data_IF_973779831649
#
_entry.id   IF_973779831649
#
_cell.length_a   1.000
_cell.length_b   1.000
_cell.length_c   1.000
_cell.angle_alpha   90.00
_cell.angle_beta   90.00
_cell.angle_gamma   90.00
#
_symmetry.space_group_name_H-M   'P 1'
#
loop_
_entity.id
_entity.type
_entity.pdbx_description
1 polymer ?
#
# COMPACT_ATOMS: atom_id res chain seq x y z
N UNK A 1 -39.53 15.14 -5.20
CA UNK A 1 -38.09 15.68 -6.12
C UNK A 1 -37.88 14.04 -6.31
N UNK A 2 -37.71 14.59 -7.56
CA UNK A 2 -36.55 13.89 -8.69
C UNK A 2 -35.31 14.18 -8.36
N UNK A 3 -34.44 12.74 -7.37
CA UNK A 3 -32.97 12.65 -7.51
C UNK A 3 -32.83 12.65 -8.79
N UNK A 4 -31.91 13.67 -9.33
CA UNK A 4 -30.88 14.19 -10.54
C UNK A 4 -30.37 12.58 -10.51
N UNK A 5 -30.18 12.11 -11.59
CA UNK A 5 -29.61 11.07 -12.09
C UNK A 5 -28.40 11.14 -11.90
N UNK A 6 -27.18 11.43 -10.49
CA UNK A 6 -26.16 12.00 -10.83
C UNK A 6 -25.35 10.34 -9.90
N UNK A 7 -24.66 10.21 -11.20
CA UNK A 7 -23.61 8.81 -11.34
C UNK A 7 -22.64 9.02 -10.20
N UNK A 8 -23.47 8.57 -9.09
CA UNK A 8 -22.06 8.83 -7.77
C UNK A 8 -21.57 7.29 -7.46
N UNK A 9 -19.88 7.63 -7.61
CA UNK A 9 -18.73 6.38 -7.72
C UNK A 9 -18.69 6.30 -6.06
N UNK A 10 -18.64 4.86 -5.46
CA UNK A 10 -18.25 4.68 -4.28
C UNK A 10 -17.04 3.92 -4.04
N UNK A 11 -16.01 4.68 -3.64
CA UNK A 11 -14.75 4.35 -3.50
C UNK A 11 -13.81 4.07 -2.08
N UNK A 12 -13.48 2.90 -2.39
CA UNK A 12 -13.31 2.22 -0.89
C UNK A 12 -11.50 1.80 -1.51
N UNK A 13 -11.03 2.27 -0.51
CA UNK A 13 -9.34 2.09 -0.42
C UNK A 13 -9.02 0.97 1.08
N UNK A 14 -9.03 0.39 0.87
CA UNK A 14 -8.73 -1.00 1.34
C UNK A 14 -7.77 -0.77 2.65
N UNK A 15 -6.82 -0.27 2.20
CA UNK A 15 -5.89 0.46 3.13
C UNK A 15 -5.72 1.85 3.98
N UNK A 16 -6.09 2.48 2.86
CA UNK A 16 -6.68 3.84 3.89
C UNK A 16 -7.72 3.50 4.89
N UNK A 17 -8.17 2.70 4.91
CA UNK A 17 -9.31 2.45 5.86
C UNK A 17 -8.37 1.65 7.32
N UNK A 18 -7.49 1.17 6.93
CA UNK A 18 -6.35 0.38 8.24
C UNK A 18 -5.59 0.90 8.91
N UNK A 19 -4.65 2.26 8.42
CA UNK A 19 -4.38 3.75 9.76
C UNK A 19 -5.11 3.60 11.37
N UNK A 20 -6.50 3.26 11.06
CA UNK A 20 -7.27 3.16 12.29
C UNK A 20 -7.38 4.85 12.43
N UNK A 21 -7.31 6.15 11.73
CA UNK A 21 -7.63 7.17 11.83
C UNK A 21 -9.22 7.93 10.68
N UNK A 22 -10.22 7.61 11.57
CA UNK A 22 -11.52 7.30 10.97
C UNK A 22 -11.52 9.10 10.51
N UNK A 23 -10.67 9.79 10.80
CA UNK A 23 -11.00 11.41 10.44
C UNK A 23 -11.28 11.43 8.71
N UNK A 24 -10.88 10.97 8.34
CA UNK A 24 -10.26 11.17 6.74
C UNK A 24 -11.25 10.28 5.60
N UNK A 25 -12.78 10.60 5.88
CA UNK A 25 -13.54 10.65 4.96
C UNK A 25 -13.18 11.77 3.71
N UNK A 26 -11.79 11.30 2.59
CA UNK A 26 -11.71 12.60 1.76
C UNK A 26 -12.92 12.09 0.73
N UNK A 27 -13.60 12.88 1.29
CA UNK A 27 -14.46 13.83 0.01
C UNK A 27 -14.09 14.38 -0.67
N UNK A 28 -13.73 14.52 -2.14
CA UNK A 28 -13.10 15.04 -3.04
C UNK A 28 -14.11 15.96 -3.67
N UNK A 29 -14.83 17.24 -2.79
CA UNK A 29 -15.92 18.46 -2.65
C UNK A 29 -16.25 18.57 -1.47
N UNK A 30 -15.36 19.32 0.14
CA UNK A 30 -15.54 20.02 1.16
C UNK A 30 -16.97 19.54 1.51
N UNK A 31 -16.80 19.84 3.15
CA UNK A 31 -16.86 20.34 4.35
C UNK A 31 -16.42 19.47 5.37
N UNK A 32 -16.74 19.76 6.34
CA UNK A 32 -16.72 19.94 7.95
C UNK A 32 -17.69 19.59 8.38
N UNK A 33 -18.37 17.93 8.29
CA UNK A 33 -19.67 17.63 9.02
C UNK A 33 -20.64 16.76 8.31
N UNK A 34 -20.93 16.36 9.10
CA UNK A 34 -22.36 14.76 8.61
C UNK A 34 -23.43 15.77 7.72
N UNK A 35 -24.07 16.36 7.98
CA UNK A 35 -25.02 17.59 7.69
C UNK A 35 -24.92 18.09 6.36
N UNK A 36 -23.50 18.60 6.16
CA UNK A 36 -23.42 19.71 4.75
C UNK A 36 -22.66 18.24 4.00
N UNK A 37 -21.88 17.32 4.08
CA UNK A 37 -22.26 16.13 2.90
C UNK A 37 -23.18 15.90 2.62
N UNK A 38 -24.24 15.54 3.45
CA UNK A 38 -25.68 14.73 3.08
C UNK A 38 -26.39 15.79 2.07
N UNK A 39 -26.06 17.68 2.70
CA UNK A 39 -26.53 18.09 1.59
C UNK A 39 -26.30 18.09 -0.18
N UNK A 40 -24.78 18.08 0.01
CA UNK A 40 -24.10 18.08 -1.04
C UNK A 40 -24.28 16.93 -2.25
N UNK A 41 -24.82 15.77 -1.22
CA UNK A 41 -24.65 14.57 -2.11
C UNK A 41 -26.35 14.42 -3.01
N UNK A 42 -26.95 15.08 -1.78
CA UNK A 42 -28.63 15.42 -2.29
C UNK A 42 -28.73 16.45 -3.29
N UNK A 43 -28.02 16.86 -3.22
CA UNK A 43 -27.85 18.25 -4.75
C UNK A 43 -27.75 17.70 -5.90
N UNK A 44 -26.57 16.68 -5.76
CA UNK A 44 -26.14 15.68 -6.99
C UNK A 44 -24.72 16.07 -7.24
N UNK A 45 -24.15 17.47 -6.16
CA UNK A 45 -22.90 18.13 -6.57
C UNK A 45 -21.77 17.29 -6.23
N UNK A 46 -22.07 15.52 -5.80
CA UNK A 46 -20.85 14.52 -5.52
C UNK A 46 -20.89 13.69 -6.42
N UNK A 47 -19.58 13.60 -7.48
CA UNK A 47 -18.94 12.82 -8.60
C UNK A 47 -18.79 11.03 -7.66
N UNK A 48 -17.97 11.29 -6.55
CA UNK A 48 -17.19 10.59 -5.93
C UNK A 48 -17.38 10.68 -4.34
N UNK A 49 -17.23 9.54 -3.90
CA UNK A 49 -17.63 9.27 -1.88
C UNK A 49 -16.50 8.47 -1.80
N UNK A 50 -15.50 8.30 -1.12
CA UNK A 50 -14.84 7.97 -0.41
C UNK A 50 -15.32 7.46 0.81
N UNK A 51 -15.20 5.93 1.26
CA UNK A 51 -15.73 6.08 2.78
C UNK A 51 -15.16 4.00 3.02
N UNK A 52 -14.66 4.20 4.63
CA UNK A 52 -14.24 3.49 5.28
C UNK A 52 -15.25 2.33 5.13
N UNK A 53 -15.21 1.01 5.23
CA UNK A 53 -15.89 -0.37 5.31
C UNK A 53 -16.72 -0.16 6.74
N UNK A 54 -16.14 -0.05 7.73
CA UNK A 54 -16.66 0.13 9.33
C UNK A 54 -17.85 1.30 9.09
N UNK A 55 -18.12 2.40 8.40
CA UNK A 55 -19.17 3.27 7.75
C UNK A 55 -20.35 2.60 6.75
N UNK A 56 -19.43 2.54 5.66
CA UNK A 56 -20.35 1.97 4.68
C UNK A 56 -21.50 0.79 4.42
N UNK A 57 -20.47 -0.74 5.80
CA UNK A 57 -21.10 -1.54 5.57
C UNK A 57 -21.55 -1.66 6.98
N UNK A 58 -20.96 -1.21 8.42
CA UNK A 58 -20.67 -1.60 9.59
C UNK A 58 -21.64 -0.62 10.39
N UNK A 59 -21.81 1.25 10.29
CA UNK A 59 -22.60 1.73 10.75
C UNK A 59 -24.25 1.49 9.81
N UNK A 60 -25.33 1.38 10.69
CA UNK A 60 -26.81 0.92 10.23
C UNK A 60 -27.14 2.29 9.35
N UNK A 61 -26.88 3.32 10.36
CA UNK A 61 -27.53 4.54 10.50
C UNK A 61 -26.96 5.28 8.81
N UNK A 62 -25.83 5.01 8.74
CA UNK A 62 -25.45 5.54 7.28
C UNK A 62 -25.41 4.58 6.08
N UNK A 63 -26.13 3.74 6.20
CA UNK A 63 -26.55 2.42 5.16
C UNK A 63 -27.74 2.95 5.02
N UNK A 64 -28.83 2.98 5.75
CA UNK A 64 -29.59 4.01 5.29
C UNK A 64 -30.29 5.42 4.52
N UNK A 65 -29.48 5.86 5.21
CA UNK A 65 -28.69 7.18 4.13
C UNK A 65 -27.80 6.84 2.89
N UNK A 66 -27.24 6.07 2.86
CA UNK A 66 -26.55 5.68 1.20
C UNK A 66 -27.88 5.37 0.34
N UNK A 67 -28.74 4.19 1.13
CA UNK A 67 -29.60 3.97 -0.15
C UNK A 67 -30.79 4.62 -0.56
N UNK A 68 -30.26 6.26 -0.16
CA UNK A 68 -31.28 7.13 -0.88
C UNK A 68 -30.70 8.18 -2.19
N UNK A 69 -29.22 7.17 -2.29
CA UNK A 69 -28.29 7.66 -3.25
C UNK A 69 -28.44 6.75 -4.15
N UNK A 70 -28.32 7.81 -5.29
CA UNK A 70 -27.83 6.85 -7.22
C UNK A 70 -26.77 5.89 -7.25
N UNK A 71 -26.31 5.46 -6.57
CA UNK A 71 -24.84 4.92 -6.89
C UNK A 71 -24.59 3.85 -8.44
N UNK A 72 -23.73 4.81 -8.69
CA UNK A 72 -23.81 3.91 -10.34
C UNK A 72 -22.75 3.09 -10.64
N UNK A 73 -21.89 2.96 -9.83
CA UNK A 73 -20.69 2.09 -9.69
C UNK A 73 -19.47 1.91 -8.30
N UNK A 74 -19.49 0.76 -7.95
CA UNK A 74 -18.23 0.57 -6.55
C UNK A 74 -17.28 0.26 -7.01
N UNK A 75 -15.95 0.98 -6.43
CA UNK A 75 -14.62 0.37 -6.86
C UNK A 75 -14.54 0.18 -5.37
N UNK A 76 -13.99 -1.29 -5.30
CA UNK A 76 -12.53 -1.54 -4.01
C UNK A 76 -11.34 -1.56 -4.92
N UNK A 77 -10.76 -0.66 -4.09
CA UNK A 77 -9.55 -0.49 -4.52
C UNK A 77 -8.76 -1.81 -3.33
N UNK A 78 -7.16 -1.85 -3.79
CA UNK A 78 -6.77 -2.87 -3.27
C UNK A 78 -7.20 -4.27 -2.61
N UNK A 79 -8.47 -4.75 -3.74
CA UNK A 79 -9.10 -6.05 -3.24
C UNK A 79 -8.48 -6.88 -2.83
N UNK A 80 -7.30 -7.15 -2.68
CA UNK A 80 -6.46 -8.50 -2.31
C UNK A 80 -6.75 -8.69 -0.95
N UNK A 81 -6.28 -7.37 -0.57
CA UNK A 81 -6.77 -7.74 1.35
C UNK A 81 -7.41 -8.22 1.95
N UNK A 82 -9.22 -8.04 1.15
CA UNK A 82 -9.76 -9.27 1.58
C UNK A 82 -9.79 -10.27 1.85
N UNK A 83 -8.91 -11.13 1.11
CA UNK A 83 -8.41 -12.09 1.30
C UNK A 83 -7.12 -12.60 2.88
N UNK A 84 -6.97 -11.81 2.82
CA UNK A 84 -5.74 -11.83 3.83
C UNK A 84 -6.12 -10.91 5.29
N UNK A 85 -7.27 -10.21 5.24
CA UNK A 85 -7.29 -9.24 6.30
C UNK A 85 -8.65 -9.57 6.98
N UNK A 86 -9.72 -9.55 5.84
CA UNK A 86 -11.16 -9.77 5.72
C UNK A 86 -11.90 -11.56 6.17
N UNK A 87 -11.27 -12.95 5.61
CA UNK A 87 -11.34 -13.94 5.94
C UNK A 87 -11.14 -14.46 7.20
N UNK A 88 -11.89 -15.34 7.80
CA UNK A 88 -11.10 -16.02 9.06
C UNK A 88 -10.53 -17.49 8.28
N UNK A 89 -9.37 -17.70 8.93
CA UNK A 89 -8.37 -18.88 8.39
C UNK A 89 -8.95 -19.59 10.10
N UNK A 90 -8.89 -21.08 9.48
CA UNK A 90 -9.36 -22.11 11.03
C UNK A 90 -8.32 -21.72 12.47
N UNK A 91 -7.37 -20.96 12.07
CA UNK A 91 -6.60 -20.70 13.42
C UNK A 91 -6.20 -18.97 13.37
N UNK A 92 -7.10 -18.11 12.44
CA UNK A 92 -6.80 -16.71 12.85
C UNK A 92 -8.41 -16.20 12.74
N UNK A 93 -8.86 -15.36 13.70
CA UNK A 93 -9.83 -14.70 13.59
C UNK A 93 -9.62 -13.30 12.40
N UNK A 94 -10.50 -13.15 11.72
CA UNK A 94 -10.44 -11.96 10.77
C UNK A 94 -9.47 -10.68 11.47
N UNK A 95 -8.54 -10.13 10.91
CA UNK A 95 -8.49 -8.60 11.88
C UNK A 95 -9.20 -7.32 11.16
N UNK A 96 -10.18 -7.33 10.52
CA UNK A 96 -10.86 -6.47 10.00
C UNK A 96 -12.50 -7.16 9.36
N UNK A 97 -12.95 -7.24 9.87
CA UNK A 97 -14.56 -8.33 10.07
C UNK A 97 -15.47 -7.43 8.60
N UNK A 98 -15.35 -6.35 8.32
CA UNK A 98 -16.25 -5.70 7.64
C UNK A 98 -16.07 -6.08 6.08
N UNK A 99 -14.74 -6.59 5.79
CA UNK A 99 -13.74 -6.78 5.08
C UNK A 99 -14.91 -8.06 4.19
N UNK A 100 -14.82 -8.72 4.98
CA UNK A 100 -16.08 -10.43 4.39
C UNK A 100 -17.27 -10.17 4.27
N UNK A 101 -17.51 -8.57 4.63
CA UNK A 101 -19.02 -8.44 4.25
C UNK A 101 -19.47 -7.30 3.09
N UNK A 102 -18.08 -6.81 2.28
CA UNK A 102 -18.08 -6.12 1.51
C UNK A 102 -19.02 -6.44 0.32
N UNK A 103 -19.61 -7.51 -0.04
CA UNK A 103 -20.58 -8.49 -1.25
C UNK A 103 -21.88 -7.80 -0.91
N UNK A 104 -22.51 -7.43 0.35
CA UNK A 104 -23.53 -7.25 1.08
C UNK A 104 -23.98 -5.70 0.18
N UNK A 105 -22.73 -4.90 0.19
CA UNK A 105 -23.26 -3.58 -1.14
C UNK A 105 -23.77 -3.74 -1.97
N UNK A 106 -23.92 -5.36 -2.99
CA UNK A 106 -24.01 -5.10 -4.51
C UNK A 106 -26.08 -5.63 -4.02
N UNK A 107 -26.33 -5.81 -2.33
CA UNK A 107 -27.39 -6.06 -2.24
C UNK A 107 -28.21 -4.51 -2.09
N UNK A 108 -27.62 -3.59 -1.22
CA UNK A 108 -27.76 -2.41 -1.35
C UNK A 108 -27.99 -1.69 -2.21
N UNK A 109 -26.92 -1.71 -3.66
CA UNK A 109 -27.17 -1.34 -4.63
C UNK A 109 -26.95 -2.37 -6.13
N UNK A 110 -28.20 -2.76 -6.17
CA UNK A 110 -28.33 -3.85 -6.95
C UNK A 110 -27.86 -3.65 -8.41
N UNK A 111 -27.78 -2.21 -8.92
CA UNK A 111 -27.56 -2.08 -10.72
C UNK A 111 -26.65 -0.79 -10.29
N UNK A 112 -25.86 -1.49 -9.12
CA UNK A 112 -24.44 -0.66 -9.51
C UNK A 112 -23.41 -1.72 -9.96
N UNK A 113 -22.55 -0.94 -11.09
CA UNK A 113 -21.78 -1.78 -10.96
C UNK A 113 -20.68 -1.88 -10.45
N UNK A 114 -19.51 -3.27 -10.44
CA UNK A 114 -18.37 -3.43 -9.27
C UNK A 114 -17.03 -3.30 -10.31
N UNK A 115 -16.37 -2.58 -10.07
CA UNK A 115 -14.67 -2.39 -10.26
C UNK A 115 -13.90 -3.14 -9.25
N UNK A 116 -12.83 -4.02 -8.96
CA UNK A 116 -12.24 -4.28 -8.15
C UNK A 116 -10.65 -3.97 -8.63
N UNK A 117 -9.91 -3.84 -8.23
CA UNK A 117 -8.41 -3.08 -8.52
C UNK A 117 -7.21 -3.25 -7.42
N UNK A 118 -6.45 -3.60 -7.81
CA UNK A 118 -5.01 -4.53 -6.99
C UNK A 118 -4.03 -4.51 -7.77
N UNK A 119 -3.17 -4.31 -7.33
CA UNK A 119 -1.68 -4.43 -8.47
C UNK A 119 -1.03 -5.85 -8.13
N UNK A 120 -1.64 -6.34 -7.05
CA UNK A 120 -0.83 -7.98 -6.34
C UNK A 120 -2.02 -8.86 -6.12
N UNK A 121 -2.17 -9.57 -6.77
CA UNK A 121 -3.21 -10.65 -6.65
C UNK A 121 -2.53 -11.62 -7.15
N UNK A 122 -2.30 -12.71 -6.58
CA UNK A 122 -2.42 -14.37 -6.90
C UNK A 122 -4.25 -15.08 -7.58
N UNK A 123 -3.56 -16.06 -8.36
CA UNK A 123 -5.45 -16.07 -8.88
C UNK A 123 -6.21 -16.89 -7.96
N UNK A 124 -5.01 -17.61 -7.14
CA UNK A 124 -6.22 -17.80 -5.62
C UNK A 124 -6.80 -16.96 -4.98
N UNK A 125 -6.15 -16.07 -4.86
CA UNK A 125 -6.64 -14.84 -4.16
C UNK A 125 -8.00 -14.49 -4.88
N UNK A 126 -7.63 -14.14 -5.93
CA UNK A 126 -8.94 -13.59 -7.10
C UNK A 126 -10.32 -14.32 -6.88
N UNK A 127 -9.91 -15.48 -7.56
CA UNK A 127 -11.28 -16.64 -6.84
C UNK A 127 -11.76 -16.41 -5.76
N UNK A 128 -11.16 -16.15 -4.74
CA UNK A 128 -11.35 -16.10 -3.01
C UNK A 128 -12.27 -14.76 -3.06
N UNK A 129 -11.69 -13.65 -3.33
CA UNK A 129 -11.79 -12.49 -3.03
C UNK A 129 -13.65 -12.47 -3.87
N UNK A 130 -13.55 -12.72 -5.19
CA UNK A 130 -14.17 -13.07 -6.17
C UNK A 130 -16.18 -13.59 -5.80
N UNK A 131 -15.77 -14.44 -4.67
CA UNK A 131 -16.56 -15.07 -4.00
C UNK A 131 -16.98 -14.20 -3.29
N UNK A 132 -16.39 -13.12 -1.80
CA UNK A 132 -16.56 -12.54 -1.11
C UNK A 132 -17.44 -10.99 -1.77
N UNK A 133 -16.93 -11.11 -2.49
CA UNK A 133 -17.36 -9.54 -3.82
C UNK A 133 -19.09 -9.79 -4.36
N UNK A 134 -19.26 -11.59 -4.42
CA UNK A 134 -20.42 -12.05 -5.38
C UNK A 134 -20.29 -11.81 -6.71
N UNK A 135 -19.32 -11.66 -7.13
CA UNK A 135 -19.01 -11.48 -8.84
C UNK A 135 -19.28 -12.44 -9.44
N UNK A 136 -20.37 -12.08 -10.29
CA UNK A 136 -21.02 -12.84 -11.07
C UNK A 136 -20.22 -13.93 -12.24
N UNK A 137 -20.67 -15.22 -12.32
CA UNK A 137 -19.83 -15.91 -13.69
C UNK A 137 -19.17 -14.94 -14.94
N UNK A 138 -19.54 -14.21 -15.33
CA UNK A 138 -19.57 -13.46 -16.57
C UNK A 138 -18.39 -12.24 -16.22
N UNK A 139 -17.92 -12.22 -14.82
CA UNK A 139 -16.96 -10.70 -14.86
C UNK A 139 -15.96 -10.53 -15.57
N UNK A 140 -15.77 -9.74 -16.33
CA UNK A 140 -14.19 -9.31 -17.21
C UNK A 140 -13.35 -9.48 -16.36
N UNK A 141 -12.28 -10.36 -16.33
CA UNK A 141 -11.32 -10.40 -15.72
C UNK A 141 -9.76 -9.63 -16.49
N UNK A 142 -8.39 -9.07 -15.95
CA UNK A 142 -7.83 -7.93 -16.95
C UNK A 142 -6.56 -8.29 -16.24
N UNK A 143 -6.15 -10.20 -16.48
CA UNK A 143 -4.64 -9.43 -15.47
C UNK A 143 -3.66 -9.10 -16.77
N UNK A 144 -2.88 -8.15 -16.04
CA UNK A 144 -1.69 -7.40 -16.65
C UNK A 144 -0.31 -8.39 -16.10
N UNK A 145 0.54 -8.53 -16.44
CA UNK A 145 1.74 -9.31 -16.13
C UNK A 145 2.31 -8.12 -15.39
N UNK A 146 2.83 -8.58 -13.89
CA UNK A 146 4.03 -7.71 -13.16
C UNK A 146 5.26 -7.50 -13.77
N UNK A 147 5.89 -8.62 -14.64
CA UNK A 147 6.56 -8.29 -15.69
C UNK A 147 7.59 -6.82 -15.94
N UNK A 148 8.71 -5.89 -15.61
CA UNK A 148 9.28 -4.93 -15.28
C UNK A 148 10.97 -5.29 -15.52
N UNK A 149 10.97 -5.54 -17.44
CA UNK A 149 11.80 -5.49 -17.76
C UNK A 149 13.28 -3.99 -17.33
N UNK A 150 13.26 -3.23 -17.24
CA UNK A 150 13.87 -2.34 -16.75
C UNK A 150 14.22 -2.76 -15.05
N UNK A 151 13.59 -3.75 -14.41
CA UNK A 151 13.81 -4.07 -13.14
C UNK A 151 14.96 -5.81 -13.23
N UNK A 152 16.00 -5.34 -12.57
CA UNK A 152 16.77 -6.51 -12.00
C UNK A 152 16.70 -7.31 -11.27
N UNK A 153 16.59 -8.58 -10.47
CA UNK A 153 16.88 -8.83 -9.26
C UNK A 153 18.20 -9.92 -9.26
N UNK A 154 18.83 -9.28 -8.20
CA UNK A 154 20.10 -10.06 -7.42
C UNK A 154 19.75 -10.85 -6.37
N UNK A 155 20.27 -12.32 -5.94
CA UNK A 155 20.00 -12.56 -4.69
C UNK A 155 21.60 -12.81 -4.70
N UNK A 156 21.94 -12.04 -3.08
CA UNK A 156 23.28 -12.10 -2.62
C UNK A 156 23.23 -12.43 -1.33
N UNK A 157 24.01 -13.77 -0.97
CA UNK A 157 24.25 -14.30 0.45
C UNK A 157 24.69 -13.15 1.24
N UNK A 158 24.33 -13.38 2.46
CA UNK A 158 24.29 -12.22 3.33
C UNK A 158 25.20 -13.40 4.45
N UNK A 159 26.87 -12.66 5.08
CA UNK A 159 27.30 -13.46 6.00
C UNK A 159 26.25 -12.87 8.00
N UNK A 160 25.72 -13.53 8.43
CA UNK A 160 24.98 -13.66 9.66
C UNK A 160 25.30 -12.72 10.66
N UNK A 161 26.31 -11.71 10.42
CA UNK A 161 27.08 -10.40 11.07
C UNK A 161 26.83 -9.24 10.07
N UNK A 162 26.49 -8.20 10.74
CA UNK A 162 25.59 -6.92 9.77
C UNK A 162 26.87 -6.40 9.40
N UNK A 163 28.25 -6.24 9.73
CA UNK A 163 29.55 -5.87 9.66
C UNK A 163 29.89 -6.33 8.29
N UNK A 164 29.98 -8.08 8.05
CA UNK A 164 30.19 -8.71 7.33
C UNK A 164 29.01 -8.67 5.84
N UNK A 165 27.90 -8.83 5.98
CA UNK A 165 27.17 -8.86 5.36
C UNK A 165 27.17 -7.53 4.45
N UNK A 166 26.92 -6.28 5.07
CA UNK A 166 26.92 -4.69 4.62
C UNK A 166 28.32 -3.89 4.47
N UNK A 167 29.06 -4.51 4.67
CA UNK A 167 30.61 -4.03 4.21
C UNK A 167 30.80 -3.92 2.86
N UNK A 168 30.12 -3.83 1.77
CA UNK A 168 29.86 -3.48 0.92
C UNK A 168 29.03 -2.05 -0.01
N UNK A 169 28.10 -2.36 1.09
CA UNK A 169 27.40 -0.86 1.35
C UNK A 169 28.21 0.51 1.66
N UNK A 170 28.68 0.02 2.63
CA UNK A 170 29.92 1.05 3.17
C UNK A 170 30.93 1.52 2.34
N UNK A 171 31.47 0.79 1.55
CA UNK A 171 32.61 1.21 0.53
C UNK A 171 31.45 1.44 -0.50
N UNK A 172 30.42 1.61 -1.19
CA UNK A 172 29.51 2.50 -1.91
C UNK A 172 28.98 3.54 -1.53
N UNK A 173 29.02 3.97 -0.31
CA UNK A 173 28.16 4.76 0.34
C UNK A 173 28.40 6.22 -0.63
N UNK A 174 29.47 7.07 -0.93
CA UNK A 174 30.07 7.91 -1.73
C UNK A 174 29.37 8.11 -2.95
N UNK A 175 29.03 7.08 -3.50
CA UNK A 175 28.19 6.95 -4.73
C UNK A 175 26.91 6.17 -5.09
N UNK A 176 26.47 5.88 -3.59
CA UNK A 176 25.41 5.27 -3.94
C UNK A 176 24.11 6.39 -4.36
N UNK A 177 23.35 5.63 -5.43
CA UNK A 177 21.74 6.48 -5.72
C UNK A 177 21.06 6.51 -4.56
N UNK A 178 19.88 7.02 -4.80
CA UNK A 178 18.95 7.21 -3.96
C UNK A 178 18.39 5.63 -4.05
N UNK A 179 18.02 4.98 -2.35
CA UNK A 179 18.24 3.92 -2.18
C UNK A 179 17.39 3.65 -1.10
N UNK A 180 16.62 2.53 -0.98
CA UNK A 180 15.76 2.08 0.16
C UNK A 180 15.96 0.66 0.21
N UNK A 181 16.09 0.96 1.79
CA UNK A 181 16.63 -0.80 2.19
C UNK A 181 14.77 -1.10 3.95
N UNK A 182 14.20 -2.31 2.95
CA UNK A 182 13.48 -2.97 3.64
C UNK A 182 14.31 -4.17 4.76
N UNK A 183 13.76 -3.67 5.64
CA UNK A 183 13.77 -4.89 7.06
C UNK A 183 12.47 -5.58 7.61
N UNK A 184 12.98 -6.95 7.62
CA UNK A 184 11.74 -7.57 8.88
C UNK A 184 11.55 -7.06 10.00
N UNK A 185 12.14 -6.37 10.31
CA UNK A 185 12.31 -5.54 11.47
C UNK A 185 12.34 -4.53 12.15
N UNK A 186 11.50 -3.67 13.17
CA UNK A 186 12.50 -2.77 13.70
C UNK A 186 13.93 -2.64 14.07
N UNK A 187 14.31 -3.82 14.95
CA UNK A 187 15.17 -4.26 15.68
C UNK A 187 16.36 -4.51 14.40
N UNK A 188 16.13 -4.84 12.81
CA UNK A 188 16.76 -5.04 11.78
C UNK A 188 16.62 -3.54 11.48
N UNK A 189 16.19 -2.69 11.61
CA UNK A 189 16.39 -1.61 10.76
C UNK A 189 17.63 -1.08 11.94
N UNK A 190 17.06 -0.94 13.08
CA UNK A 190 17.86 0.10 13.74
C UNK A 190 19.67 -0.51 14.06
N UNK A 191 19.53 -1.89 13.79
CA UNK A 191 20.71 -2.70 13.93
C UNK A 191 21.93 -1.80 12.56
N UNK A 192 20.99 -1.74 11.39
CA UNK A 192 21.77 -1.57 10.41
C UNK A 192 22.12 0.32 9.95
N UNK A 193 21.13 1.01 10.99
CA UNK A 193 21.36 2.02 11.07
C UNK A 193 22.77 2.73 11.88
N UNK A 194 22.48 2.09 12.84
CA UNK A 194 23.50 2.13 13.77
C UNK A 194 25.23 1.62 13.29
N UNK A 195 25.07 0.51 12.47
CA UNK A 195 26.35 -0.01 12.14
C UNK A 195 26.97 1.03 10.80
N UNK A 196 26.16 1.35 10.00
CA UNK A 196 25.86 2.29 8.68
C UNK A 196 26.99 3.99 9.07
N UNK A 197 25.87 4.39 10.27
CA UNK A 197 26.44 5.98 10.85
C UNK A 197 27.80 5.55 11.86
N UNK A 198 27.81 4.79 12.73
CA UNK A 198 29.04 4.39 13.17
C UNK A 198 30.45 4.19 12.23
N UNK A 199 30.04 3.34 11.03
CA UNK A 199 31.29 3.50 9.90
C UNK A 199 31.50 4.69 8.92
N UNK A 200 30.33 5.35 8.61
CA UNK A 200 30.15 6.47 8.02
C UNK A 200 29.63 7.32 8.63
N UNK A 201 30.49 8.09 9.82
CA UNK A 201 29.51 9.62 10.73
C UNK A 201 28.71 10.73 9.92
N UNK A 202 29.07 10.83 8.73
CA UNK A 202 28.29 11.94 8.01
C UNK A 202 27.60 11.48 7.17
N UNK A 203 26.77 10.20 7.33
CA UNK A 203 25.68 9.67 6.59
C UNK A 203 24.67 9.83 7.59
N UNK A 204 24.62 10.46 8.65
CA UNK A 204 23.83 10.76 9.64
C UNK A 204 22.71 12.01 8.51
N UNK A 205 23.66 12.66 7.83
CA UNK A 205 22.85 13.90 6.97
C UNK A 205 22.05 13.44 5.71
N UNK A 206 22.11 12.10 5.59
CA UNK A 206 21.50 11.27 4.31
C UNK A 206 20.78 10.17 4.29
N UNK A 207 20.55 9.37 5.61
CA UNK A 207 20.50 7.86 6.05
C UNK A 207 19.73 8.57 7.24
N UNK A 208 18.19 8.08 6.99
CA UNK A 208 17.20 7.58 8.03
C UNK A 208 16.45 6.48 8.29
N UNK A 209 16.18 6.32 9.40
CA UNK A 209 15.34 5.06 9.75
C UNK A 209 13.56 5.78 9.49
N UNK A 210 12.86 4.84 9.49
CA UNK A 210 11.58 4.73 8.83
C UNK A 210 10.52 3.33 9.27
N UNK A 211 9.84 3.64 10.39
CA UNK A 211 9.34 2.30 10.73
C UNK A 211 7.66 2.97 11.79
N UNK A 212 6.96 2.04 11.93
CA UNK A 212 5.89 2.12 12.65
C UNK A 212 5.75 3.09 14.11
N UNK A 213 6.84 3.34 15.06
CA UNK A 213 7.17 3.89 15.97
C UNK A 213 7.94 5.21 15.49
N UNK A 214 8.16 5.37 14.30
CA UNK A 214 9.05 6.69 13.89
C UNK A 214 7.83 7.99 14.00
N UNK A 215 8.16 8.88 15.15
CA UNK A 215 7.54 9.96 15.04
C UNK A 215 6.39 10.69 14.12
N UNK A 216 5.66 11.02 13.81
CA UNK A 216 4.54 11.68 12.74
C UNK A 216 5.08 12.50 12.00
N UNK A 217 5.67 13.15 12.66
CA UNK A 217 6.63 14.39 12.43
C UNK A 217 7.69 14.05 11.46
N UNK A 218 7.96 13.39 12.30
CA UNK A 218 9.53 13.22 12.14
C UNK A 218 9.07 11.94 10.51
N UNK A 219 8.15 11.14 10.22
CA UNK A 219 7.66 10.90 9.25
C UNK A 219 7.34 11.42 8.03
N UNK A 220 6.81 12.59 7.94
CA UNK A 220 6.04 13.64 7.53
C UNK A 220 7.89 14.23 6.54
N UNK A 221 8.42 14.49 7.45
CA UNK A 221 10.10 15.07 7.00
C UNK A 221 10.21 13.75 6.21
N UNK A 222 11.03 12.72 6.18
CA UNK A 222 11.14 11.99 5.69
C UNK A 222 10.73 11.98 4.22
N UNK A 223 9.08 11.29 4.37
CA UNK A 223 8.79 11.46 3.16
C UNK A 223 8.67 12.48 2.04
N UNK A 224 8.55 13.76 2.91
CA UNK A 224 8.76 15.12 2.18
C UNK A 224 10.31 15.09 1.41
N UNK A 225 11.21 14.64 2.22
CA UNK A 225 12.50 14.53 1.61
C UNK A 225 12.98 13.54 0.64
N UNK A 226 12.56 12.56 0.84
CA UNK A 226 12.41 10.74 0.58
C UNK A 226 12.21 10.89 -1.00
N UNK A 227 10.99 11.61 -1.44
CA UNK A 227 9.56 11.83 -2.53
C UNK A 227 10.42 13.15 -3.60
N UNK A 228 11.39 14.24 -2.50
CA UNK A 228 11.85 15.11 -3.25
C UNK A 228 12.80 14.82 -4.34
N UNK A 229 13.10 14.91 -5.65
CA UNK A 229 14.62 14.73 -6.70
C UNK A 229 15.47 15.19 -6.10
N UNK A 230 15.31 16.39 -5.62
CA UNK A 230 16.32 17.47 -5.09
C UNK A 230 17.14 16.93 -3.36
N UNK A 231 16.48 16.06 -3.34
CA UNK A 231 16.32 15.83 -1.85
C UNK A 231 17.78 15.27 -1.30
N UNK A 232 17.83 15.63 0.00
CA UNK A 232 19.46 15.56 0.50
C UNK A 232 19.50 13.42 0.71
N UNK A 233 18.52 13.28 1.16
CA UNK A 233 17.85 11.94 1.77
C UNK A 233 18.22 10.61 0.65
N UNK A 234 19.40 9.81 0.86
CA UNK A 234 20.06 9.14 0.08
C UNK A 234 19.61 7.33 0.72
N UNK A 235 19.52 7.60 1.54
CA UNK A 235 19.45 6.26 2.25
C UNK A 235 17.93 5.99 3.07
N UNK A 236 17.52 5.25 2.79
CA UNK A 236 15.46 4.78 3.67
C UNK A 236 16.00 3.43 4.19
N UNK A 237 16.11 3.19 5.83
CA UNK A 237 16.09 2.14 6.02
C UNK A 237 14.94 1.80 6.94
N UNK A 238 14.15 1.15 6.18
CA UNK A 238 12.60 1.19 6.43
C UNK A 238 12.25 -0.31 6.65
N UNK A 239 11.14 -0.91 7.37
CA UNK A 239 10.09 -1.75 7.58
C UNK A 239 8.93 -1.57 6.85
N UNK A 240 8.44 -2.30 6.40
CA UNK A 240 6.68 -2.09 5.44
C UNK A 240 5.80 -1.00 5.84
N UNK A 241 6.31 -0.18 6.31
CA UNK A 241 5.68 0.53 7.34
C UNK A 241 5.83 2.50 6.23
N UNK A 242 7.19 1.84 6.02
CA UNK A 242 6.90 2.93 4.63
C UNK A 242 6.32 3.07 3.69
N UNK A 243 5.78 2.02 3.37
CA UNK A 243 4.13 1.45 3.01
C UNK A 243 3.98 1.47 1.43
N UNK A 244 2.89 1.10 0.71
CA UNK A 244 2.75 1.00 -0.68
C UNK A 244 2.32 2.74 -1.28
N UNK A 245 2.59 2.96 -2.43
CA UNK A 245 2.47 4.15 -2.36
C UNK A 245 2.90 5.55 -2.35
N UNK A 246 4.13 5.56 -1.82
CA UNK A 246 5.11 6.19 -1.79
C UNK A 246 5.67 6.13 -3.22
N UNK A 247 6.07 7.30 -4.02
CA UNK A 247 6.25 7.48 -5.09
C UNK A 247 7.85 8.34 -4.56
N UNK A 248 8.85 7.34 -5.17
CA UNK A 248 10.09 7.76 -4.78
C UNK A 248 10.72 7.73 -6.04
N UNK A 249 11.08 9.08 -6.66
CA UNK A 249 11.48 9.57 -8.07
C UNK A 249 13.51 9.45 -7.48
N UNK A 250 13.78 8.77 -9.06
CA UNK A 250 14.81 8.52 -8.91
C UNK A 250 15.86 7.85 -8.16
N UNK A 251 14.84 6.75 -7.52
CA UNK A 251 15.05 5.41 -6.98
C UNK A 251 16.07 4.35 -7.48
N UNK A 252 17.14 4.00 -7.14
CA UNK A 252 17.91 3.14 -8.60
C UNK A 252 17.94 1.99 -7.50
N UNK A 253 18.27 2.21 -6.60
CA UNK A 253 18.09 0.29 -5.80
C UNK A 253 17.31 0.52 -4.52
N UNK A 254 16.18 -0.70 -4.56
CA UNK A 254 15.77 -1.78 -3.56
C UNK A 254 16.74 -2.52 -2.50
N UNK A 255 16.75 -2.39 -1.65
CA UNK A 255 17.66 -4.10 -0.71
C UNK A 255 16.54 -4.57 0.00
N UNK A 256 16.35 -5.26 -0.13
CA UNK A 256 14.92 -6.38 0.61
C UNK A 256 16.23 -7.11 1.96
N UNK A 257 16.66 -6.39 2.98
CA UNK A 257 17.73 -7.31 3.88
C UNK A 257 16.67 -8.10 4.76
N UNK A 258 17.36 -9.50 4.95
CA UNK A 258 16.55 -10.70 5.54
C UNK A 258 15.42 -11.59 4.54
N UNK A 259 15.19 -12.79 4.76
CA UNK A 259 14.28 -13.43 3.95
C UNK A 259 12.67 -12.64 3.81
N UNK A 260 11.98 -12.17 2.81
CA UNK A 260 10.52 -12.02 2.37
C UNK A 260 9.97 -12.74 3.15
N UNK A 261 8.85 -13.14 3.76
CA UNK A 261 7.88 -13.61 4.47
C UNK A 261 7.13 -14.32 3.44
N UNK A 262 6.63 -13.55 2.35
CA UNK A 262 5.83 -13.32 1.21
C UNK A 262 6.55 -13.34 -0.38
N UNK A 263 6.42 -13.49 -1.13
CA UNK A 263 6.66 -13.39 -2.73
C UNK A 263 6.05 -11.99 -3.14
N UNK A 264 5.07 -12.08 -2.88
CA UNK A 264 3.45 -10.66 -3.10
C UNK A 264 4.68 -9.38 -1.88
N UNK A 265 5.00 -9.54 -1.28
CA UNK A 265 5.44 -8.47 -0.54
C UNK A 265 7.19 -8.23 -0.90
N UNK A 266 7.68 -8.74 -1.89
CA UNK A 266 8.85 -8.72 -2.63
C UNK A 266 8.69 -7.67 -3.64
N UNK A 267 7.28 -8.07 -4.43
CA UNK A 267 6.71 -7.25 -5.66
C UNK A 267 6.30 -5.88 -4.89
N UNK A 268 5.68 -6.06 -3.95
CA UNK A 268 5.46 -4.73 -3.51
C UNK A 268 6.45 -3.71 -3.17
N UNK A 269 7.12 -3.92 -2.14
CA UNK A 269 8.39 -3.03 -2.03
C UNK A 269 9.68 -3.26 -3.08
N UNK A 270 9.11 -3.85 -4.30
CA UNK A 270 10.27 -3.52 -5.56
C UNK A 270 9.66 -2.48 -6.33
N UNK A 271 7.96 -2.32 -6.53
CA UNK A 271 7.25 -1.79 -7.53
C UNK A 271 6.88 -0.75 -6.40
N UNK A 272 7.26 0.30 -5.54
CA UNK A 272 7.06 1.32 -4.48
C UNK A 272 8.21 2.14 -4.61
N UNK A 273 9.01 2.03 -5.75
CA UNK A 273 10.07 2.93 -6.28
C UNK A 273 9.34 2.94 -7.80
N UNK A 274 9.32 4.52 -8.32
CA UNK A 274 8.89 4.79 -9.84
C UNK A 274 10.47 4.65 -10.19
N UNK A 275 10.45 4.00 -12.04
CA UNK A 275 12.11 3.46 -12.40
C UNK A 275 11.52 5.00 -13.68
N UNK A 276 12.31 6.39 -13.52
CA UNK A 276 12.25 7.28 -14.87
C UNK A 276 13.06 6.32 -15.60
N UNK A 277 13.09 6.39 -16.73
CA UNK A 277 13.54 5.46 -18.00
C UNK A 277 13.61 4.14 -18.07
N UNK A 278 14.08 3.55 -19.30
CA UNK A 278 14.18 1.85 -20.34
C UNK A 278 15.72 2.09 -20.02
N UNK A 279 17.05 2.84 -19.29
CA UNK A 279 17.88 2.55 -19.32
C UNK A 279 18.86 2.39 -17.60
N UNK A 280 18.16 2.45 -16.61
CA UNK A 280 18.84 2.59 -15.26
C UNK A 280 18.71 1.07 -14.85
N UNK A 281 20.03 0.41 -14.46
CA UNK A 281 19.92 -1.29 -13.93
C UNK A 281 19.74 -1.07 -12.79
N UNK A 282 18.88 -1.75 -12.31
CA UNK A 282 18.43 -1.56 -10.23
C UNK A 282 18.76 -3.23 -10.21
N UNK A 283 19.59 -3.22 -8.88
CA UNK A 283 19.49 -4.16 -8.13
C UNK A 283 18.53 -4.52 -6.78
N UNK A 284 17.79 -5.37 -7.06
CA UNK A 284 17.29 -6.03 -5.50
C UNK A 284 18.12 -7.11 -5.46
N UNK A 285 18.86 -6.59 -3.87
CA UNK A 285 19.36 -7.57 -2.78
C UNK A 285 18.20 -8.38 -2.05
N UNK A 286 18.59 -9.13 -2.06
CA UNK A 286 17.71 -10.62 -1.28
C UNK A 286 18.96 -11.02 -0.59
N UNK A 287 18.86 -11.07 0.90
CA UNK A 287 19.82 -12.34 1.93
C UNK A 287 18.66 -13.32 2.05
N UNK A 288 19.07 -14.26 1.62
CA UNK A 288 18.73 -15.95 1.37
C UNK A 288 20.10 -16.47 2.61
N UNK A 289 18.79 -17.39 3.08
CA UNK A 289 19.40 -18.53 3.78
C UNK A 289 19.21 -20.18 3.22
N UNK A 290 18.32 -19.77 2.17
CA UNK A 290 17.77 -20.65 1.10
C UNK A 290 18.83 -20.76 -0.08
N UNK A 291 19.22 -22.03 -0.74
CA UNK A 291 19.28 -22.89 -1.69
C UNK A 291 18.29 -22.74 -2.38
N UNK A 292 17.59 -21.69 -3.96
CA UNK A 292 16.65 -22.25 -4.20
C UNK A 292 16.84 -23.15 -5.47
N UNK A 293 16.30 -24.44 -4.72
CA UNK A 293 16.42 -26.12 -5.70
C UNK A 293 15.31 -25.60 -7.41
#
# INVERSE_FOLDING_TARGET
MEINNVNLYLLINLYHTSSGDWSDILLHRIVDGIEETDRIIREGALDYLFGALELLVGDISFREQLHQFSVSTIVVDEFHTIASWGEKDEDRQAFRKWFSYLGELRSVFPEASLLALSATCTRKISKRVKKVLNFRDNTLEIPMSPDKPNIKVVTKKLANSVDQGMAWMVNALDSIAKTVIYCNSIQDVSKLYVYLTSEVPNSVNYCEMFHSETPKAKKEKILNDLCNEDGLLKITIATSALGMGIDVPKTNNVILYGVPQQMVKIIQEIDATEIYEEQDEFDAFMSSDFEFE
#
